data_IF_456284041952
#
_entry.id   IF_456284041952
#
_cell.length_a   1.000
_cell.length_b   1.000
_cell.length_c   1.000
_cell.angle_alpha   90.00
_cell.angle_beta   90.00
_cell.angle_gamma   90.00
#
_symmetry.space_group_name_H-M   'P 1'
#
loop_
_entity.id
_entity.type
_entity.pdbx_description
1 polymer ?
#
# COMPACT_ATOMS: atom_id res chain seq x y z
N UNK A 1 29.66 2.08 15.11
CA UNK A 1 30.78 1.63 13.90
C UNK A 1 30.15 1.37 12.55
N UNK A 2 30.91 2.61 11.76
CA UNK A 2 30.25 2.34 10.40
C UNK A 2 30.13 1.81 8.96
N UNK A 3 29.12 1.10 8.93
CA UNK A 3 28.81 -0.01 7.69
C UNK A 3 29.51 -0.38 7.02
N UNK A 4 29.92 0.79 6.20
CA UNK A 4 31.40 1.10 5.04
C UNK A 4 32.62 0.36 5.53
N UNK A 5 32.94 0.36 6.54
CA UNK A 5 34.26 -0.23 7.26
C UNK A 5 34.07 -1.44 7.86
N UNK A 6 32.89 -2.08 8.20
CA UNK A 6 32.50 -3.15 7.91
C UNK A 6 32.57 -4.16 6.89
N UNK A 7 31.97 -3.24 6.16
CA UNK A 7 31.80 -4.07 4.33
C UNK A 7 33.18 -4.43 3.79
N UNK A 8 33.93 -3.45 3.73
CA UNK A 8 35.27 -3.31 3.10
C UNK A 8 36.54 -4.89 3.96
N UNK A 9 36.05 -4.83 5.03
CA UNK A 9 36.75 -5.87 5.96
C UNK A 9 36.21 -7.13 5.81
N UNK A 10 35.01 -7.20 5.52
CA UNK A 10 34.27 -8.30 5.36
C UNK A 10 33.66 -8.66 4.45
N UNK A 11 33.25 -8.15 3.19
CA UNK A 11 32.83 -8.22 2.23
C UNK A 11 32.68 -9.93 1.55
N UNK A 12 33.18 -10.50 1.86
CA UNK A 12 33.11 -11.75 0.91
C UNK A 12 32.18 -12.89 1.71
N UNK A 13 32.12 -12.04 3.53
CA UNK A 13 31.44 -12.91 4.08
C UNK A 13 30.14 -12.29 4.63
N UNK A 14 29.59 -11.43 4.02
CA UNK A 14 28.11 -11.04 4.02
C UNK A 14 27.30 -11.89 3.06
N UNK A 15 26.37 -11.84 3.58
CA UNK A 15 25.00 -12.82 3.33
C UNK A 15 23.95 -12.01 3.56
N UNK A 16 23.30 -11.90 2.67
CA UNK A 16 21.69 -11.28 2.56
C UNK A 16 20.23 -12.33 2.41
N UNK A 17 20.08 -12.52 3.57
CA UNK A 17 18.95 -13.84 3.56
C UNK A 17 17.89 -12.99 3.11
N UNK A 18 16.92 -14.42 2.14
CA UNK A 18 15.92 -13.80 1.29
C UNK A 18 14.88 -13.15 2.48
N UNK A 19 13.84 -12.71 1.69
CA UNK A 19 12.34 -11.31 2.30
C UNK A 19 11.64 -12.80 3.04
N UNK A 20 11.59 -12.06 4.23
CA UNK A 20 10.66 -12.95 5.35
C UNK A 20 8.54 -12.75 4.77
N UNK A 21 8.31 -13.42 5.23
CA UNK A 21 6.68 -12.83 5.23
C UNK A 21 6.22 -11.86 5.52
N UNK A 22 7.02 -11.10 6.07
CA UNK A 22 6.36 -9.96 6.52
C UNK A 22 6.24 -9.30 5.40
N UNK A 23 5.66 -8.28 5.33
CA UNK A 23 5.09 -6.87 4.08
C UNK A 23 4.54 -5.62 4.76
N UNK A 24 5.59 -4.68 4.73
CA UNK A 24 5.05 -3.35 4.41
C UNK A 24 4.67 -2.57 2.82
N UNK A 25 3.85 -1.42 3.12
CA UNK A 25 2.93 -0.94 2.12
C UNK A 25 2.44 0.74 2.51
N UNK A 26 2.69 1.37 1.31
CA UNK A 26 1.94 2.47 1.66
C UNK A 26 -0.04 1.90 1.65
N UNK A 27 -0.75 2.11 2.61
CA UNK A 27 -2.32 2.18 2.20
C UNK A 27 -2.67 3.75 2.18
N UNK A 28 -4.12 3.71 1.63
CA UNK A 28 -4.74 5.27 1.34
C UNK A 28 -5.89 4.81 2.68
N UNK A 29 -6.73 5.76 2.91
CA UNK A 29 -7.79 5.61 3.91
C UNK A 29 -8.82 6.44 3.23
N UNK A 30 -9.26 5.33 3.09
CA UNK A 30 -10.83 5.72 2.06
C UNK A 30 -12.10 6.02 2.54
N UNK A 31 -12.07 6.45 4.24
CA UNK A 31 -12.96 6.68 4.80
C UNK A 31 -12.63 7.60 5.82
N UNK A 32 -11.86 8.20 5.80
CA UNK A 32 -11.01 9.43 6.62
C UNK A 32 -12.17 10.19 7.44
N UNK A 33 -12.06 10.20 8.83
CA UNK A 33 -12.58 10.89 9.98
C UNK A 33 -12.20 11.80 10.94
N UNK A 34 -11.51 11.57 10.96
CA UNK A 34 -10.33 12.44 11.80
C UNK A 34 -9.44 13.15 10.86
N UNK A 35 -9.14 14.75 11.44
CA UNK A 35 -8.46 15.56 10.75
C UNK A 35 -7.80 16.60 11.35
N UNK A 36 -7.08 15.86 12.90
CA UNK A 36 -6.28 16.83 13.77
C UNK A 36 -4.69 17.09 13.33
N UNK A 37 -4.32 15.99 12.71
CA UNK A 37 -2.77 15.88 11.80
C UNK A 37 -3.51 16.82 9.94
N UNK A 38 -3.94 17.62 9.69
CA UNK A 38 -3.70 17.93 8.43
C UNK A 38 -3.03 19.31 7.89
N UNK A 39 -2.86 19.52 6.56
CA UNK A 39 -2.65 20.40 5.99
C UNK A 39 -3.92 20.98 5.47
N UNK A 40 -4.81 20.36 5.13
CA UNK A 40 -6.33 21.09 4.62
C UNK A 40 -6.96 21.83 5.27
N UNK A 41 -7.28 22.87 4.68
CA UNK A 41 -7.78 24.23 5.46
C UNK A 41 -9.22 24.76 5.37
N UNK A 42 -10.46 23.29 5.15
CA UNK A 42 -11.70 23.39 4.05
C UNK A 42 -11.90 22.29 3.89
N UNK A 43 -13.06 22.22 4.40
CA UNK A 43 -14.29 21.21 4.35
C UNK A 43 -14.10 20.46 2.53
N UNK A 44 -13.84 21.13 1.83
CA UNK A 44 -13.94 21.43 0.34
C UNK A 44 -12.55 20.21 -0.17
N UNK A 45 -12.01 20.61 0.33
CA UNK A 45 -10.40 19.86 0.27
C UNK A 45 -10.42 18.57 0.97
N UNK A 46 -11.32 18.18 2.34
CA UNK A 46 -11.37 17.04 2.83
C UNK A 46 -12.25 15.96 1.69
N UNK A 47 -13.19 16.88 1.26
CA UNK A 47 -14.02 16.09 0.43
C UNK A 47 -13.82 15.81 -1.15
N UNK A 48 -13.11 16.59 -1.36
CA UNK A 48 -11.83 16.40 -2.57
C UNK A 48 -11.45 15.06 -2.25
N UNK A 49 -10.32 15.04 -1.07
CA UNK A 49 -9.43 13.98 -0.92
C UNK A 49 -10.25 12.34 -0.83
N UNK A 50 -11.45 12.65 -0.37
CA UNK A 50 -11.89 11.49 0.00
C UNK A 50 -12.45 10.91 -1.18
N UNK A 51 -13.18 11.91 -2.21
CA UNK A 51 -13.48 11.53 -3.28
C UNK A 51 -11.97 11.02 -4.41
N UNK A 52 -11.26 11.85 -4.34
CA UNK A 52 -10.09 10.91 -4.50
C UNK A 52 -9.29 9.49 -4.59
N UNK A 53 -9.32 9.35 -3.16
CA UNK A 53 -9.01 8.17 -2.65
C UNK A 53 -9.84 6.87 -2.96
N UNK A 54 -11.21 7.40 -3.21
CA UNK A 54 -12.07 6.30 -3.53
C UNK A 54 -11.98 5.65 -4.74
N UNK A 55 -11.83 6.99 -6.08
CA UNK A 55 -11.68 6.76 -6.84
C UNK A 55 -10.22 5.74 -7.60
N UNK A 56 -10.42 4.87 -8.06
CA UNK A 56 -9.65 3.66 -8.67
C UNK A 56 -8.45 3.76 -9.62
N UNK A 57 -8.67 4.92 -10.47
CA UNK A 57 -7.66 5.15 -11.37
C UNK A 57 -6.74 6.02 -10.55
N UNK A 58 -7.20 7.07 -9.57
CA UNK A 58 -6.18 7.79 -8.40
C UNK A 58 -5.48 6.80 -7.66
N UNK A 59 -5.97 5.76 -7.17
CA UNK A 59 -5.29 4.92 -6.32
C UNK A 59 -3.81 3.92 -7.12
N UNK A 60 -4.43 3.74 -8.21
CA UNK A 60 -3.28 3.25 -9.20
C UNK A 60 -2.11 4.06 -9.73
N UNK A 61 -2.85 5.62 -9.91
CA UNK A 61 -1.97 6.83 -10.14
C UNK A 61 -0.75 6.83 -9.15
N UNK A 62 -1.35 6.73 -7.46
CA UNK A 62 -0.43 6.96 -7.03
C UNK A 62 0.74 5.64 -6.48
N UNK A 63 0.17 4.57 -6.79
CA UNK A 63 0.99 3.24 -6.90
C UNK A 63 2.42 3.21 -7.65
N UNK A 64 1.64 4.15 -9.14
CA UNK A 64 2.95 3.53 -10.00
C UNK A 64 3.82 5.16 -9.59
N UNK A 65 3.42 6.10 -9.31
CA UNK A 65 4.05 7.62 -9.21
C UNK A 65 4.88 7.45 -7.92
N UNK A 66 4.82 6.23 -7.09
CA UNK A 66 5.90 6.42 -5.98
C UNK A 66 7.17 5.71 -6.38
N UNK A 67 7.98 6.39 -6.31
CA UNK A 67 9.47 5.62 -6.13
C UNK A 67 10.06 4.78 -4.77
N UNK A 68 9.26 3.54 -4.68
CA UNK A 68 9.74 2.84 -3.33
C UNK A 68 11.74 2.62 -3.35
N UNK A 69 11.70 2.23 -4.69
CA UNK A 69 13.12 2.12 -3.82
C UNK A 69 13.92 3.46 -3.50
N UNK A 70 13.72 4.13 -4.44
CA UNK A 70 14.31 5.50 -3.91
C UNK A 70 14.30 5.97 -2.63
N UNK A 71 12.76 5.51 -2.20
CA UNK A 71 12.35 6.22 -0.88
C UNK A 71 12.89 5.16 0.25
N UNK A 72 12.63 3.52 -0.11
CA UNK A 72 13.36 2.76 0.70
C UNK A 72 14.86 2.80 1.13
N UNK A 73 15.47 3.53 0.25
CA UNK A 73 16.87 3.95 -0.24
C UNK A 73 17.58 4.41 0.89
N UNK A 74 16.56 5.44 1.58
CA UNK A 74 16.70 6.69 2.50
C UNK A 74 17.17 6.18 3.94
N UNK A 75 16.17 4.91 4.07
CA UNK A 75 16.74 4.19 5.42
C UNK A 75 17.43 2.79 5.15
N UNK A 76 17.99 2.31 4.00
CA UNK A 76 18.70 1.19 4.20
C UNK A 76 19.97 1.35 3.15
N UNK A 77 19.66 1.91 2.55
CA UNK A 77 20.61 2.38 1.37
C UNK A 77 20.79 1.60 0.11
N UNK A 78 21.19 2.45 -0.46
CA UNK A 78 20.51 1.46 -2.32
C UNK A 78 20.57 -0.10 -2.26
N UNK A 79 21.95 -0.54 -1.67
CA UNK A 79 22.28 -1.67 -1.78
C UNK A 79 21.23 -2.94 -1.38
N UNK A 80 20.84 -2.35 -0.11
CA UNK A 80 19.71 -3.34 0.87
C UNK A 80 18.45 -3.15 0.44
N UNK A 81 18.28 -1.76 -0.24
CA UNK A 81 16.80 -1.22 -0.32
C UNK A 81 16.20 -2.07 -1.80
N UNK A 82 16.41 -2.49 -2.18
CA UNK A 82 15.91 -3.26 -3.25
C UNK A 82 15.48 -4.42 -3.10
N UNK A 83 16.01 -5.34 -1.96
CA UNK A 83 15.91 -6.72 -1.24
C UNK A 83 14.83 -6.49 -0.20
N UNK A 84 14.54 -5.47 0.37
CA UNK A 84 13.39 -5.27 0.91
C UNK A 84 11.80 -4.58 0.30
N UNK A 85 12.33 -4.78 -1.23
CA UNK A 85 10.48 -4.11 -1.97
C UNK A 85 9.93 -5.51 -2.54
N UNK A 86 8.67 -5.81 -2.28
CA UNK A 86 7.95 -6.65 -2.72
C UNK A 86 6.83 -5.94 -3.54
N UNK A 87 6.26 -6.51 -4.54
CA UNK A 87 5.03 -5.67 -5.71
C UNK A 87 3.51 -6.70 -5.24
N UNK A 88 3.68 -7.67 -3.96
CA UNK A 88 2.35 -8.37 -3.85
C UNK A 88 2.10 -8.15 -2.38
N UNK A 89 1.05 -8.54 -2.04
CA UNK A 89 0.49 -8.40 0.10
C UNK A 89 1.20 -9.27 0.52
N UNK A 90 0.49 -10.75 -0.26
CA UNK A 90 1.09 -12.44 0.27
C UNK A 90 1.80 -12.41 -0.92
N UNK A 91 3.44 -12.61 -0.50
CA UNK A 91 4.82 -13.10 -0.99
C UNK A 91 4.58 -14.23 -1.90
N UNK A 92 5.21 -13.73 -2.93
CA UNK A 92 5.19 -14.79 -4.02
C UNK A 92 5.82 -15.74 -4.08
N UNK A 93 6.55 -16.11 -3.17
CA UNK A 93 6.94 -17.86 -2.80
C UNK A 93 6.87 -18.31 -1.96
N UNK A 94 5.44 -17.74 -0.91
CA UNK A 94 4.71 -18.22 0.08
C UNK A 94 4.59 -19.40 0.59
N UNK A 95 3.23 -20.04 -1.05
CA UNK A 95 3.13 -21.33 -0.84
C UNK A 95 3.25 -21.96 -2.34
N UNK A 96 3.43 -23.07 -2.59
CA UNK A 96 3.02 -23.91 -3.61
C UNK A 96 1.27 -23.85 -4.21
N UNK A 97 1.04 -23.45 -5.29
CA UNK A 97 0.11 -24.68 -6.33
C UNK A 97 0.41 -24.90 -7.03
N UNK A 98 0.34 -26.52 -6.89
CA UNK A 98 0.94 -27.45 -7.89
C UNK A 98 2.46 -27.60 -8.39
N UNK A 99 3.12 -27.30 -9.29
CA UNK A 99 4.09 -26.99 -9.32
C UNK A 99 4.57 -25.65 -9.99
N UNK A 100 4.13 -24.43 -9.36
CA UNK A 100 3.90 -22.98 -9.68
C UNK A 100 4.28 -22.62 -8.35
N UNK A 101 4.37 -21.74 -7.88
CA UNK A 101 4.29 -20.28 -6.80
C UNK A 101 3.36 -19.63 -6.90
N UNK A 102 2.67 -19.42 -5.68
CA UNK A 102 1.43 -18.44 -5.72
C UNK A 102 1.97 -17.43 -6.41
N UNK A 103 3.03 -16.54 -6.29
CA UNK A 103 2.92 -14.94 -7.36
C UNK A 103 3.19 -15.71 -8.85
N UNK A 104 3.12 -16.80 -9.09
CA UNK A 104 3.04 -16.96 -10.69
C UNK A 104 1.63 -17.49 -10.95
N UNK A 105 1.25 -17.97 -10.03
CA UNK A 105 -0.82 -18.03 -10.42
C UNK A 105 -1.12 -16.76 -10.24
N UNK A 106 -0.85 -16.14 -9.44
CA UNK A 106 -1.58 -14.89 -8.91
C UNK A 106 -0.80 -13.85 -10.37
N UNK A 107 0.31 -13.67 -10.98
CA UNK A 107 0.08 -13.21 -12.11
C UNK A 107 -0.07 -13.48 -13.34
N UNK A 108 -0.66 -14.52 -13.38
CA UNK A 108 -1.23 -15.23 -14.77
C UNK A 108 -3.27 -14.74 -14.34
N UNK A 109 -3.60 -14.48 -13.20
CA UNK A 109 -4.89 -13.96 -12.95
C UNK A 109 -4.45 -12.52 -13.03
N UNK A 110 -3.44 -11.57 -12.46
CA UNK A 110 -3.25 -10.42 -12.59
C UNK A 110 -3.33 -9.96 -14.09
N UNK A 111 -2.67 -10.41 -15.57
CA UNK A 111 -2.66 -10.26 -16.42
C UNK A 111 -3.99 -10.02 -16.95
N UNK A 112 -5.16 -10.97 -16.61
CA UNK A 112 -6.50 -10.77 -17.39
C UNK A 112 -6.87 -9.92 -16.94
N UNK A 113 -6.60 -9.11 -15.71
CA UNK A 113 -7.71 -7.94 -15.34
C UNK A 113 -7.64 -6.87 -16.14
N UNK A 114 -6.56 -6.16 -16.03
CA UNK A 114 -6.28 -4.94 -17.19
C UNK A 114 -4.69 -4.83 -17.43
N UNK A 115 -4.43 -4.64 -18.84
CA UNK A 115 -3.15 -4.22 -19.41
C UNK A 115 -2.54 -3.82 -18.70
N UNK A 116 -2.58 -2.37 -17.88
CA UNK A 116 -2.19 -1.65 -17.24
C UNK A 116 -0.77 -2.59 -16.16
N UNK A 117 -1.27 -3.56 -15.51
CA UNK A 117 -0.39 -4.57 -15.28
C UNK A 117 0.66 -5.47 -15.50
N UNK A 118 0.33 -5.88 -17.24
CA UNK A 118 0.91 -7.16 -17.96
C UNK A 118 2.57 -6.75 -17.31
N UNK A 119 3.35 -5.98 -17.84
CA UNK A 119 4.55 -5.72 -17.29
C UNK A 119 5.43 -5.01 -15.77
N UNK A 120 4.71 -5.53 -14.65
CA UNK A 120 4.21 -5.78 -13.39
C UNK A 120 4.81 -6.84 -12.90
N UNK A 121 6.52 -7.14 -12.29
CA UNK A 121 6.65 -8.72 -11.48
C UNK A 121 6.20 -7.92 -10.47
N UNK A 122 5.90 -9.79 -9.63
CA UNK A 122 5.47 -10.30 -8.60
C UNK A 122 6.77 -11.11 -7.83
N UNK A 123 8.15 -11.08 -8.61
CA UNK A 123 8.76 -11.56 -7.85
C UNK A 123 9.50 -10.49 -6.81
N UNK A 124 9.82 -10.61 -5.31
CA UNK A 124 10.62 -10.15 -4.69
C UNK A 124 11.93 -9.33 -5.32
N UNK A 125 12.28 -8.47 -4.23
CA UNK A 125 13.75 -7.81 -4.36
C UNK A 125 14.08 -6.81 -5.95
N UNK A 126 12.44 -6.49 -6.02
CA UNK A 126 12.61 -5.51 -7.13
C UNK A 126 11.91 -4.21 -7.03
N UNK A 127 11.63 -2.79 -7.76
CA UNK A 127 10.65 -2.20 -7.74
C UNK A 127 9.72 -2.19 -9.05
N UNK A 128 9.05 -2.92 -9.29
CA UNK A 128 8.16 -3.07 -10.53
C UNK A 128 6.98 -2.34 -10.63
N UNK A 129 6.76 -1.72 -9.90
CA UNK A 129 5.67 -0.77 -10.28
C UNK A 129 5.51 0.51 -10.16
N UNK A 130 6.87 1.42 -9.81
CA UNK A 130 6.97 2.42 -10.09
C UNK A 130 7.52 2.74 -11.53
N UNK A 131 6.38 3.36 -12.13
CA UNK A 131 6.37 3.89 -13.79
C UNK A 131 5.15 5.50 -14.19
N UNK A 132 6.44 6.46 -14.18
CA UNK A 132 5.82 7.78 -14.48
C UNK A 132 4.58 8.03 -15.61
N UNK A 133 5.03 6.99 -16.70
CA UNK A 133 4.04 7.43 -17.76
C UNK A 133 2.37 6.56 -17.36
N UNK A 134 2.97 5.56 -16.49
CA UNK A 134 1.65 5.36 -16.54
C UNK A 134 0.75 5.73 -15.16
N UNK A 135 1.63 6.51 -13.91
CA UNK A 135 0.97 7.24 -13.46
C UNK A 135 0.17 8.32 -13.82
N UNK A 136 0.67 9.25 -14.63
CA UNK A 136 0.22 9.77 -15.90
C UNK A 136 -0.70 10.06 -16.52
N UNK A 137 -0.99 8.45 -16.87
CA UNK A 137 -2.28 8.04 -17.68
C UNK A 137 -3.29 7.91 -16.75
N UNK A 138 -2.62 7.34 -15.85
CA UNK A 138 -3.92 7.04 -14.71
C UNK A 138 -4.48 8.22 -14.25
N UNK A 139 -3.83 9.01 -13.64
CA UNK A 139 -4.21 10.11 -13.11
C UNK A 139 -4.85 11.16 -14.01
N UNK A 140 -4.37 11.53 -15.33
CA UNK A 140 -5.60 12.00 -16.36
C UNK A 140 -6.94 11.18 -16.02
N UNK A 141 -7.06 9.68 -16.48
CA UNK A 141 -8.03 9.70 -16.52
C UNK A 141 -8.98 9.58 -14.77
N UNK A 142 -8.22 9.57 -14.01
CA UNK A 142 -8.88 9.90 -12.89
C UNK A 142 -9.46 11.36 -12.93
N UNK A 143 -8.50 12.33 -13.12
CA UNK A 143 -9.10 14.01 -13.25
C UNK A 143 -10.07 14.19 -13.74
N UNK A 144 -10.06 13.73 -15.10
CA UNK A 144 -11.39 13.81 -15.71
C UNK A 144 -12.70 13.38 -15.11
N UNK A 145 -12.43 12.36 -14.01
CA UNK A 145 -14.20 11.77 -13.51
C UNK A 145 -13.92 12.47 -12.13
N UNK A 146 -13.34 12.65 -11.73
CA UNK A 146 -13.10 13.63 -10.16
C UNK A 146 -13.17 15.27 -10.75
N UNK A 147 -13.18 15.59 -12.19
CA UNK A 147 -13.53 17.23 -12.06
C UNK A 147 -14.97 17.41 -12.55
N UNK A 148 -15.29 16.07 -13.10
CA UNK A 148 -16.99 16.01 -13.27
C UNK A 148 -17.69 15.65 -11.91
N UNK A 149 -16.96 15.33 -11.15
CA UNK A 149 -17.55 15.12 -9.37
C UNK A 149 -17.33 15.99 -8.93
N UNK A 150 -16.96 16.93 -9.44
CA UNK A 150 -16.87 18.53 -8.50
C UNK A 150 -15.62 18.69 -7.65
N UNK A 151 -14.62 17.89 -7.57
CA UNK A 151 -13.23 17.75 -7.22
C UNK A 151 -12.04 19.05 -7.12
N UNK A 152 -12.10 19.31 -6.41
CA UNK A 152 -10.89 20.43 -6.29
C UNK A 152 -9.34 20.11 -6.26
N UNK A 153 -8.46 20.56 -7.39
CA UNK A 153 -7.31 20.27 -7.16
C UNK A 153 -6.52 21.57 -6.93
N UNK A 154 -5.41 21.63 -5.88
CA UNK A 154 -4.69 19.94 -5.99
C UNK A 154 -5.50 19.32 -5.04
N UNK A 155 -4.95 18.00 -5.13
CA UNK A 155 -5.65 17.13 -4.08
C UNK A 155 -4.16 17.15 -2.93
N UNK A 156 -4.69 17.40 -1.71
CA UNK A 156 -4.04 17.36 -0.28
C UNK A 156 -3.83 16.09 0.10
N UNK A 157 -2.86 15.25 0.57
CA UNK A 157 -2.53 14.26 0.80
C UNK A 157 -1.71 14.16 2.27
N UNK A 158 -2.36 14.01 3.21
CA UNK A 158 -1.49 13.93 4.49
C UNK A 158 -0.51 12.89 5.18
N UNK A 159 0.61 12.28 5.06
CA UNK A 159 1.61 11.71 5.38
C UNK A 159 2.24 11.53 6.23
N UNK A 160 1.89 10.95 7.40
CA UNK A 160 2.16 11.22 9.06
C UNK A 160 3.62 10.82 8.91
N UNK A 161 4.70 10.79 10.23
CA UNK A 161 5.92 10.61 9.99
C UNK A 161 6.59 11.07 11.29
N UNK A 162 7.53 10.05 12.25
CA UNK A 162 7.97 10.50 13.37
C UNK A 162 8.92 11.93 13.01
N UNK A 163 8.34 12.86 14.02
CA UNK A 163 9.93 13.99 13.86
C UNK A 163 10.89 13.87 14.42
N UNK A 164 11.48 12.75 15.30
CA UNK A 164 12.59 12.38 15.79
C UNK A 164 13.07 11.40 14.97
N UNK A 165 12.32 10.72 14.44
CA UNK A 165 13.40 9.74 13.21
C UNK A 165 13.79 10.19 12.14
N UNK A 166 14.52 11.07 11.77
CA UNK A 166 15.21 11.95 10.45
C UNK A 166 15.46 10.77 9.12
N UNK A 167 15.81 9.18 9.46
CA UNK A 167 15.73 8.24 8.17
C UNK A 167 14.53 8.11 7.50
N UNK A 168 13.46 8.07 8.39
CA UNK A 168 11.95 7.95 7.63
C UNK A 168 11.01 9.43 7.80
N UNK A 169 11.43 10.60 7.68
CA UNK A 169 11.13 11.90 7.54
C UNK A 169 11.99 12.07 5.53
N UNK A 170 13.44 11.60 5.29
CA UNK A 170 13.89 11.29 4.36
C UNK A 170 13.08 10.60 3.36
N UNK A 171 12.54 9.14 4.20
CA UNK A 171 11.88 8.52 3.02
C UNK A 171 10.45 8.92 2.87
N UNK A 172 9.91 9.78 3.41
CA UNK A 172 8.29 10.47 3.33
C UNK A 172 8.88 11.81 2.69
N UNK A 173 9.85 12.26 2.36
CA UNK A 173 10.30 13.10 1.54
C UNK A 173 10.55 12.84 0.07
N UNK A 174 10.90 11.98 -0.43
CA UNK A 174 11.20 10.85 -1.24
C UNK A 174 10.18 10.32 -1.71
N UNK A 175 9.13 9.84 -1.14
CA UNK A 175 7.68 9.77 -1.65
C UNK A 175 6.77 11.05 -2.05
N UNK A 176 6.59 12.13 -1.54
CA UNK A 176 6.73 13.14 -2.00
C UNK A 176 6.90 13.66 -3.13
N UNK A 177 8.68 13.52 -3.29
CA UNK A 177 8.62 14.17 -4.61
C UNK A 177 8.94 13.02 -5.66
N UNK A 178 8.83 11.52 -5.81
CA UNK A 178 7.90 11.15 -6.84
C UNK A 178 6.81 11.17 -6.86
N UNK A 179 5.73 11.23 -6.12
CA UNK A 179 4.02 11.45 -6.53
C UNK A 179 3.93 13.06 -7.06
N UNK A 180 5.01 13.52 -6.71
CA UNK A 180 4.56 15.60 -7.11
C UNK A 180 5.17 15.39 -8.27
N UNK A 181 6.09 15.25 -8.69
CA UNK A 181 6.80 15.44 -9.95
C UNK A 181 6.31 14.05 -10.84
N UNK A 182 5.75 13.16 -10.51
CA UNK A 182 5.30 12.32 -11.49
C UNK A 182 3.80 12.72 -12.40
N UNK A 183 2.73 13.04 -11.02
CA UNK A 183 1.74 13.61 -11.02
C UNK A 183 1.34 15.52 -11.29
N UNK A 184 2.00 15.73 -11.03
CA UNK A 184 2.49 17.32 -11.06
C UNK A 184 2.04 18.13 -9.72
N UNK A 185 2.62 18.87 -9.23
CA UNK A 185 2.20 19.38 -7.83
C UNK A 185 1.07 20.60 -7.64
N UNK A 186 0.17 20.55 -8.75
CA UNK A 186 -0.44 21.40 -9.18
C UNK A 186 -1.75 20.65 -9.02
N UNK A 187 -1.36 19.46 -9.04
CA UNK A 187 -2.68 18.29 -9.18
C UNK A 187 -2.56 17.16 -7.60
N UNK A 188 -1.25 17.60 -7.30
CA UNK A 188 -1.42 16.64 -5.97
C UNK A 188 -0.08 16.89 -5.37
N UNK A 189 -0.73 16.89 -3.83
CA UNK A 189 0.06 17.65 -3.03
C UNK A 189 0.91 16.66 -1.83
N UNK A 190 1.74 16.27 -1.19
CA UNK A 190 1.93 14.87 -0.13
C UNK A 190 1.94 16.36 0.80
N UNK A 191 1.75 16.24 1.47
CA UNK A 191 1.55 17.25 2.86
C UNK A 191 1.96 16.21 4.01
N UNK A 192 3.69 16.55 4.13
CA UNK A 192 4.28 15.81 5.37
C UNK A 192 4.16 16.13 6.79
N UNK A 193 3.14 14.71 7.62
CA UNK A 193 2.74 15.52 9.18
C UNK A 193 3.50 15.13 9.90
N UNK A 194 4.86 15.89 10.32
CA UNK A 194 5.60 15.42 11.51
C UNK A 194 4.90 15.10 12.75
N UNK A 195 4.49 14.21 13.30
CA UNK A 195 3.73 13.89 15.17
C UNK A 195 5.65 13.04 16.01
N UNK A 196 4.73 13.18 17.19
CA UNK A 196 5.66 12.23 18.18
C UNK A 196 5.42 11.06 17.58
N UNK A 197 6.45 9.61 18.33
CA UNK A 197 6.34 8.63 17.95
C UNK A 197 4.88 8.19 18.66
N UNK A 198 4.78 8.31 19.96
CA UNK A 198 3.24 7.94 20.47
C UNK A 198 2.07 8.06 19.72
N UNK A 199 2.08 9.51 18.98
CA UNK A 199 1.07 9.79 18.12
C UNK A 199 0.53 9.06 17.15
N UNK A 200 1.87 8.95 16.58
CA UNK A 200 2.17 8.11 14.94
C UNK A 200 1.54 6.87 15.48
N UNK A 201 2.31 5.82 16.49
CA UNK A 201 2.08 4.57 16.70
C UNK A 201 0.44 4.64 17.08
N UNK A 202 -0.27 5.80 17.77
CA UNK A 202 -2.23 5.46 17.85
C UNK A 202 -3.04 5.85 16.48
N UNK A 203 -1.86 6.46 16.17
CA UNK A 203 -2.99 6.65 14.64
C UNK A 203 -2.54 5.89 13.74
N UNK A 204 -1.84 5.03 13.69
CA UNK A 204 -1.33 4.12 12.69
C UNK A 204 -1.29 2.11 13.16
N UNK A 205 -0.58 1.58 13.58
CA UNK A 205 -1.03 0.18 13.77
C UNK A 205 -0.97 0.27 14.82
N UNK A 206 -1.43 1.12 16.13
CA UNK A 206 -2.24 1.18 17.30
C UNK A 206 -3.53 1.48 17.24
N UNK A 207 -3.96 1.99 16.52
CA UNK A 207 -4.97 2.49 16.70
C UNK A 207 -5.94 1.79 16.20
N UNK A 208 -7.22 1.66 17.27
CA UNK A 208 -8.29 0.92 18.06
C UNK A 208 -9.68 1.37 17.35
N UNK A 209 -9.91 2.71 16.87
CA UNK A 209 -10.77 2.84 15.87
C UNK A 209 -10.62 3.66 14.51
N UNK A 210 -11.24 3.63 13.55
CA UNK A 210 -11.09 4.50 12.70
C UNK A 210 -11.52 6.78 13.07
N UNK A 211 -11.68 6.81 14.37
CA UNK A 211 -11.27 8.13 14.68
C UNK A 211 -9.72 7.96 15.04
N UNK A 212 -9.11 7.20 15.31
CA UNK A 212 -7.94 7.23 15.61
C UNK A 212 -6.84 7.71 14.42
N UNK A 213 -7.27 6.75 13.09
CA UNK A 213 -7.17 7.06 11.77
C UNK A 213 -6.69 8.18 11.14
N UNK A 214 -6.06 9.04 11.82
CA UNK A 214 -5.79 10.67 11.00
C UNK A 214 -4.65 10.97 9.72
N UNK A 215 -4.56 10.06 8.98
CA UNK A 215 -4.01 10.24 7.68
C UNK A 215 -4.52 9.75 6.63
N UNK A 216 -4.40 10.55 5.29
CA UNK A 216 -4.62 10.28 3.93
C UNK A 216 -3.74 8.86 3.27
N UNK A 217 -2.66 9.08 3.37
CA UNK A 217 -1.56 7.92 3.12
C UNK A 217 -1.18 7.80 4.09
N UNK A 218 -0.53 6.38 4.35
CA UNK A 218 0.33 5.96 5.34
C UNK A 218 1.30 4.92 4.86
N UNK A 219 2.86 4.46 5.06
CA UNK A 219 3.51 3.84 4.78
C UNK A 219 4.40 3.23 6.14
N UNK A 220 3.59 3.36 7.45
CA UNK A 220 3.89 2.94 8.60
C UNK A 220 3.55 1.34 9.42
N UNK A 221 2.19 0.97 8.09
CA UNK A 221 1.78 -0.09 8.31
C UNK A 221 2.48 -1.19 7.57
N UNK A 222 1.95 -2.69 8.21
CA UNK A 222 2.75 -4.13 7.54
C UNK A 222 2.12 -4.91 8.41
N UNK A 223 2.25 -6.43 7.64
CA UNK A 223 1.45 -7.64 8.24
C UNK A 223 2.83 -8.33 8.13
N UNK A 224 2.41 -9.45 8.91
CA UNK A 224 3.54 -10.65 9.25
C UNK A 224 2.39 -11.78 9.03
N UNK A 225 2.91 -12.61 8.62
CA UNK A 225 2.16 -14.45 8.74
C UNK A 225 2.50 -14.93 10.41
N UNK A 226 1.10 -15.20 10.89
CA UNK A 226 1.17 -15.95 12.03
C UNK A 226 1.17 -17.74 11.57
N UNK A 227 0.52 -17.95 9.99
CA UNK A 227 0.69 -19.40 9.68
C UNK A 227 1.16 -19.54 8.16
N UNK A 228 1.30 -20.79 7.87
CA UNK A 228 1.44 -20.92 6.21
C UNK A 228 0.82 -21.24 5.21
N UNK A 229 -0.38 -20.12 5.12
CA UNK A 229 -1.98 -19.92 4.33
C UNK A 229 -1.78 -18.34 3.60
N UNK A 230 -2.52 -17.95 2.50
CA UNK A 230 -2.25 -16.85 2.18
C UNK A 230 -3.51 -16.59 2.81
N UNK A 231 -4.44 -16.99 3.50
CA UNK A 231 -5.37 -16.54 3.93
C UNK A 231 -5.15 -15.41 5.06
N UNK A 232 -4.23 -15.43 5.90
CA UNK A 232 -3.61 -14.75 6.87
C UNK A 232 -3.03 -13.56 6.27
N UNK A 233 -2.92 -13.34 4.74
CA UNK A 233 -2.57 -11.85 4.68
C UNK A 233 -3.80 -11.66 3.66
N UNK A 234 -4.96 -11.90 3.48
CA UNK A 234 -6.04 -11.81 2.50
C UNK A 234 -6.81 -11.45 3.19
N UNK A 235 -7.44 -12.31 4.18
CA UNK A 235 -8.83 -11.94 5.22
C UNK A 235 -8.56 -10.76 6.19
N UNK A 236 -7.60 -10.50 6.17
CA UNK A 236 -7.39 -9.05 7.38
C UNK A 236 -7.88 -7.73 6.21
N UNK A 237 -8.37 -7.77 4.75
CA UNK A 237 -9.01 -6.53 4.29
C UNK A 237 -10.61 -7.14 4.37
N UNK A 238 -11.28 -8.36 5.23
CA UNK A 238 -12.85 -8.59 4.84
C UNK A 238 -13.55 -7.91 5.54
N UNK A 239 -14.58 -7.51 4.80
CA UNK A 239 -15.34 -6.30 5.59
C UNK A 239 -16.08 -6.51 6.52
N UNK A 240 -16.60 -7.66 6.79
CA UNK A 240 -17.65 -8.30 7.62
C UNK A 240 -16.47 -8.95 8.84
N UNK A 241 -15.57 -9.28 9.30
CA UNK A 241 -14.88 -9.87 10.12
C UNK A 241 -13.64 -9.81 10.28
N UNK A 242 -13.12 -9.16 9.31
CA UNK A 242 -11.31 -9.19 9.19
C UNK A 242 -10.98 -8.61 10.13
N UNK A 243 -9.63 -9.10 10.74
CA UNK A 243 -8.93 -8.66 12.01
C UNK A 243 -8.84 -6.54 11.33
N UNK A 244 -8.10 -6.02 12.67
CA UNK A 244 -7.35 -4.59 12.42
C UNK A 244 -7.08 -4.06 11.26
N UNK A 245 -6.32 -4.62 10.50
CA UNK A 245 -5.96 -4.07 9.04
C UNK A 245 -7.42 -3.02 8.50
N UNK A 246 -8.35 -3.59 8.33
CA UNK A 246 -9.31 -3.08 7.46
C UNK A 246 -9.68 -1.47 8.34
N UNK A 247 -9.67 -1.89 10.01
CA UNK A 247 -9.50 -0.75 10.27
C UNK A 247 -9.05 0.58 10.23
N UNK A 248 -7.43 -0.16 9.52
CA UNK A 248 -6.54 1.01 9.47
C UNK A 248 -6.90 1.84 8.30
N UNK A 249 -7.50 1.47 7.67
CA UNK A 249 -8.09 2.23 5.79
C UNK A 249 -9.38 3.20 6.38
N UNK A 250 -9.86 3.31 7.57
CA UNK A 250 -10.86 3.79 7.85
C UNK A 250 -12.33 3.30 8.12
N UNK A 251 -12.12 1.77 7.65
CA UNK A 251 -13.67 1.45 7.61
C UNK A 251 -13.66 0.17 8.81
N UNK A 252 -14.82 0.44 9.37
CA UNK A 252 -14.74 -0.71 10.44
C UNK A 252 -15.55 -1.92 9.71
N UNK A 253 -14.55 -2.89 9.95
CA UNK A 253 -15.49 -4.34 9.56
C UNK A 253 -16.93 -4.15 10.57
N UNK A 254 -18.16 -5.06 9.82
CA UNK A 254 -19.32 -5.57 10.26
C UNK A 254 -20.50 -4.26 9.66
N UNK A 255 -20.08 -2.98 8.99
CA UNK A 255 -20.46 -1.99 8.97
C UNK A 255 -21.44 -2.02 7.79
N UNK A 256 -22.89 -1.01 7.62
CA UNK A 256 -22.78 -0.92 6.16
C UNK A 256 -22.20 0.17 5.30
N UNK A 257 -20.99 0.20 5.16
CA UNK A 257 -20.19 1.38 4.88
C UNK A 257 -20.48 1.30 3.73
N UNK A 258 -21.12 2.50 2.65
CA UNK A 258 -21.09 2.59 1.38
C UNK A 258 -19.46 2.62 0.33
N UNK A 259 -18.32 2.84 1.51
CA UNK A 259 -17.33 2.83 0.74
C UNK A 259 -16.67 1.53 0.04
N UNK A 260 -17.68 0.34 1.41
CA UNK A 260 -16.83 -1.09 0.69
C UNK A 260 -17.33 -1.33 -0.82
N UNK A 261 -18.26 -0.76 -0.84
CA UNK A 261 -18.89 -1.32 -2.21
C UNK A 261 -18.32 -0.28 -3.58
N UNK A 262 -18.42 0.83 -3.08
CA UNK A 262 -17.77 1.81 -3.99
C UNK A 262 -15.72 1.41 -4.36
N UNK A 263 -15.40 0.93 -3.69
CA UNK A 263 -13.67 0.49 -3.34
C UNK A 263 -13.99 -1.04 -4.05
N UNK A 264 -14.88 -1.60 -4.16
CA UNK A 264 -15.12 -3.21 -4.51
C UNK A 264 -14.89 -4.33 -3.27
N UNK A 265 -14.44 -3.76 -2.20
CA UNK A 265 -14.11 -4.92 -0.91
C UNK A 265 -15.57 -5.66 -1.00
N UNK A 266 -16.37 -5.69 -1.37
CA UNK A 266 -18.15 -6.31 -1.08
C UNK A 266 -17.60 -7.66 -2.55
N UNK A 267 -16.63 -7.51 -3.61
CA UNK A 267 -16.63 -8.30 -4.88
C UNK A 267 -15.38 -9.13 -4.36
N UNK A 268 -14.37 -8.49 -3.45
CA UNK A 268 -13.35 -9.13 -2.74
C UNK A 268 -13.36 -10.26 -1.97
N UNK A 269 -14.68 -9.55 -1.01
CA UNK A 269 -14.83 -10.83 0.25
C UNK A 269 -15.37 -11.66 -0.26
N UNK A 270 -16.35 -11.38 -1.77
CA UNK A 270 -16.90 -13.29 -2.38
C UNK A 270 -15.77 -13.84 -3.07
N UNK A 271 -14.87 -13.54 -3.53
CA UNK A 271 -13.48 -14.07 -3.61
C UNK A 271 -12.93 -14.76 -2.45
N UNK A 272 -12.93 -14.13 -1.46
CA UNK A 272 -12.25 -14.87 -0.30
C UNK A 272 -12.81 -15.90 0.49
N UNK A 273 -14.38 -15.22 0.47
CA UNK A 273 -15.66 -16.66 1.10
C UNK A 273 -15.46 -18.10 0.03
N UNK A 274 -15.61 -17.80 -1.02
CA UNK A 274 -15.45 -19.13 -2.16
C UNK A 274 -13.99 -19.96 -2.25
N UNK A 275 -12.46 -18.94 -1.75
CA UNK A 275 -11.46 -19.42 -1.20
C UNK A 275 -11.31 -20.72 -0.19
N UNK A 276 -12.36 -19.64 0.89
CA UNK A 276 -12.05 -20.27 2.02
C UNK A 276 -13.87 -21.56 1.99
N UNK A 277 -13.72 -21.09 1.61
CA UNK A 277 -14.95 -22.38 1.07
C UNK A 277 -14.48 -24.22 0.92
N UNK A 278 -12.91 -23.98 0.38
CA UNK A 278 -12.61 -24.89 0.31
C UNK A 278 -11.60 -25.42 0.66
N UNK A 279 -11.87 -26.49 1.95
CA UNK A 279 -11.24 -27.01 2.89
C UNK A 279 -10.23 -28.47 2.77
N UNK A 280 -9.93 -28.83 1.01
CA UNK A 280 -9.89 -30.33 0.75
C UNK A 280 -8.84 -30.04 0.60
N UNK A 281 -8.94 -29.89 -1.19
CA UNK A 281 -8.21 -29.02 -1.94
C UNK A 281 -6.97 -27.58 -1.95
N UNK A 282 -5.95 -27.99 -1.17
CA UNK A 282 -5.32 -26.38 -0.80
C UNK A 282 -5.12 -26.20 -2.15
N UNK A 283 -4.28 -27.00 -3.11
CA UNK A 283 -3.88 -25.95 -4.47
C UNK A 283 -5.06 -25.56 -5.39
N UNK A 284 -6.26 -26.10 -5.26
CA UNK A 284 -7.38 -25.42 -5.73
C UNK A 284 -7.85 -24.20 -4.73
N UNK A 285 -7.76 -24.42 -3.54
CA UNK A 285 -8.53 -23.16 -2.30
C UNK A 285 -7.19 -22.16 -3.02
N UNK A 286 -5.84 -22.27 -2.91
CA UNK A 286 -4.47 -21.28 -3.26
C UNK A 286 -5.07 -20.73 -4.71
N UNK A 287 -5.05 -21.41 -5.74
CA UNK A 287 -5.44 -20.83 -6.66
C UNK A 287 -6.74 -20.18 -6.78
N UNK A 288 -7.69 -19.87 -5.66
CA UNK A 288 -9.15 -18.77 -5.73
C UNK A 288 -8.46 -18.18 -5.18
N UNK A 289 -7.66 -18.08 -3.91
CA UNK A 289 -6.84 -16.93 -3.25
C UNK A 289 -6.45 -15.83 -4.68
N UNK A 290 -5.45 -16.54 -5.45
CA UNK A 290 -4.90 -15.76 -6.45
C UNK A 290 -5.70 -14.74 -7.09
N UNK A 291 -7.05 -15.17 -7.25
CA UNK A 291 -7.99 -14.28 -8.31
C UNK A 291 -8.35 -12.96 -7.29
#
# INVERSE_FOLDING_TARGET
ANYERLKEKYKDNIVYGQQRGGVFYMSTNIDRVSYNHTAKTSDAEKTSTKKALLNKEFRQALAFAADRKAAVSQVFGDEVAPRKLRTSFTPPTFVQVGDQTFGQVTKTELDKLDNVWKDVSLDDAQDSLHNVDKAKAKFESAKKTLQADGVQFPIHLDLPVSSTQTDFIHQAQSYKQSIEEAIGSENVVVDIQQVSDDELGSMTVLATSNNNVDWDINVNSGWSPDYADPSTYLDVFDPTSGPSVLSSLGVAPGTDNPVIKTVGLDKYKGLIDDANSEKTDLQKRYSKYAK
#
